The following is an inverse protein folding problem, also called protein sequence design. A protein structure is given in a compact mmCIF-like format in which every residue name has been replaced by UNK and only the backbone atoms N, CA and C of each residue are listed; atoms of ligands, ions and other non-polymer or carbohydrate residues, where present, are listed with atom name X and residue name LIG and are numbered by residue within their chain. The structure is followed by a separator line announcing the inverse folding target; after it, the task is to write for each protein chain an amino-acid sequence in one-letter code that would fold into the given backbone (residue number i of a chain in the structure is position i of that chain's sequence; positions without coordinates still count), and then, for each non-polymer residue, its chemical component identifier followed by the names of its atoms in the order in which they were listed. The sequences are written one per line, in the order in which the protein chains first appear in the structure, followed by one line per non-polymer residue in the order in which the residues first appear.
data_IF_921347961464
#
_entry.id   IF_921347961464
#
_cell.length_a   1.000
_cell.length_b   1.000
_cell.length_c   1.000
_cell.angle_alpha   90.00
_cell.angle_beta   90.00
_cell.angle_gamma   90.00
#
_symmetry.space_group_name_H-M   'P 1'
#
loop_
_entity.id
_entity.type
_entity.pdbx_description
1 polymer ?
#
# COMPACT_ATOMS: atom_id res chain seq x y z
N UNK A 1 -7.01 -18.86 -6.70
CA UNK A 1 -6.29 -18.43 -5.48
C UNK A 1 -6.51 -16.78 -5.41
N UNK A 2 -7.40 -16.23 -4.84
CA UNK A 2 -7.01 -14.71 -4.48
C UNK A 2 -6.25 -14.19 -3.82
N UNK A 3 -5.47 -13.21 -4.30
CA UNK A 3 -4.69 -12.04 -3.95
C UNK A 3 -4.98 -10.90 -3.77
N UNK A 4 -4.74 -10.39 -2.24
CA UNK A 4 -5.04 -9.11 -1.52
C UNK A 4 -3.76 -8.17 -0.92
N UNK A 5 -3.39 -7.50 -1.61
CA UNK A 5 -2.45 -6.79 -0.72
C UNK A 5 -2.76 -5.22 -0.22
N UNK A 6 -2.37 -5.04 0.74
CA UNK A 6 -2.64 -3.49 1.60
C UNK A 6 -1.35 -3.22 1.70
N UNK A 7 -1.43 -1.53 1.00
CA UNK A 7 0.25 -0.70 0.62
C UNK A 7 -0.23 0.29 1.87
N UNK A 8 0.06 0.08 2.66
CA UNK A 8 0.16 1.71 3.53
C UNK A 8 0.83 2.91 3.06
N UNK A 9 0.45 3.98 3.56
CA UNK A 9 0.96 5.56 2.34
C UNK A 9 1.11 5.74 3.40
N UNK A 10 2.12 6.44 4.11
CA UNK A 10 3.14 7.87 4.69
C UNK A 10 3.08 9.03 4.22
N UNK A 11 1.70 9.86 4.54
CA UNK A 11 1.76 11.22 3.96
C UNK A 11 2.88 12.04 4.47
N UNK A 12 4.00 12.14 3.23
CA UNK A 12 4.36 13.15 3.27
C UNK A 12 5.92 12.78 2.69
N UNK A 13 6.40 11.50 1.80
CA UNK A 13 7.07 11.18 1.46
C UNK A 13 7.18 10.66 -0.02
N UNK A 14 5.87 10.64 -0.85
CA UNK A 14 5.59 10.60 -1.85
C UNK A 14 5.53 11.25 -2.84
N UNK A 15 6.06 10.80 -3.98
CA UNK A 15 6.94 11.22 -5.43
C UNK A 15 5.53 12.20 -6.11
N UNK A 16 4.26 11.90 -5.72
CA UNK A 16 2.66 12.56 -6.18
C UNK A 16 2.14 12.37 -5.16
N UNK A 17 0.81 13.00 -5.01
CA UNK A 17 -0.45 13.10 -4.25
C UNK A 17 -0.85 11.61 -4.67
N UNK A 18 -1.31 11.11 -3.96
CA UNK A 18 -2.53 10.34 -4.62
C UNK A 18 -4.01 10.35 -5.12
N UNK A 19 -4.45 10.13 -6.31
CA UNK A 19 -5.31 10.85 -7.04
C UNK A 19 -6.64 9.98 -7.22
N UNK A 20 -7.62 9.51 -7.18
CA UNK A 20 -8.71 8.38 -7.04
C UNK A 20 -8.11 8.46 -9.03
N UNK A 21 -8.16 9.32 -9.78
CA UNK A 21 -8.15 9.11 -11.38
C UNK A 21 -6.96 8.08 -11.70
N UNK A 22 -6.03 8.41 -10.89
CA UNK A 22 -4.28 7.51 -11.25
C UNK A 22 -4.79 6.11 -10.60
N UNK A 23 -5.95 6.02 -9.54
CA UNK A 23 -5.78 4.18 -9.24
C UNK A 23 -6.61 3.99 -10.10
N UNK A 24 -7.88 4.48 -10.57
CA UNK A 24 -9.04 3.88 -11.99
C UNK A 24 -7.74 3.59 -13.14
N UNK A 25 -7.13 4.22 -13.62
CA UNK A 25 -6.06 4.05 -14.54
C UNK A 25 -5.03 3.26 -14.24
N UNK A 26 -4.44 2.72 -12.80
CA UNK A 26 -3.57 1.28 -12.56
C UNK A 26 -4.70 0.31 -12.91
N UNK A 27 -6.07 0.40 -12.04
CA UNK A 27 -7.43 -0.82 -12.10
C UNK A 27 -7.73 -1.12 -13.51
N UNK A 28 -7.47 -0.66 -14.12
CA UNK A 28 -8.16 -0.80 -15.40
C UNK A 28 -6.95 -0.89 -16.48
N UNK A 29 -5.55 -0.70 -16.36
CA UNK A 29 -4.30 -1.11 -17.50
C UNK A 29 -4.23 -2.15 -16.87
N UNK A 30 -4.07 -3.26 -15.69
CA UNK A 30 -3.82 -4.12 -15.06
C UNK A 30 -5.26 -5.15 -14.91
N UNK A 31 -6.25 -5.04 -15.30
CA UNK A 31 -7.48 -5.61 -14.97
C UNK A 31 -7.65 -6.33 -13.75
N UNK A 32 -7.35 -5.33 -12.45
CA UNK A 32 -7.54 -5.41 -11.28
C UNK A 32 -8.55 -4.71 -10.34
N UNK A 33 -8.55 -4.98 -9.02
CA UNK A 33 -9.38 -4.17 -8.33
C UNK A 33 -8.51 -3.32 -7.62
N UNK A 34 -8.57 -1.68 -7.37
CA UNK A 34 -7.78 -1.23 -6.69
C UNK A 34 -8.92 -0.15 -5.96
N UNK A 35 -8.55 -0.14 -4.48
CA UNK A 35 -9.45 1.35 -3.59
C UNK A 35 -8.26 1.52 -2.36
N UNK A 36 -8.80 2.79 -2.47
CA UNK A 36 -8.24 3.98 -1.40
C UNK A 36 -9.45 3.74 -0.36
N UNK A 37 -8.78 3.84 0.93
CA UNK A 37 -9.07 3.64 2.62
C UNK A 37 -8.43 4.67 2.89
N UNK A 38 -9.00 5.56 3.99
CA UNK A 38 -8.31 6.47 4.44
C UNK A 38 -8.68 5.76 5.97
N UNK A 39 -8.07 5.00 6.56
CA UNK A 39 -8.28 4.78 8.21
C UNK A 39 -8.03 6.03 8.72
N UNK A 40 -9.12 6.40 9.55
CA UNK A 40 -8.94 7.53 10.12
C UNK A 40 -8.67 6.93 12.29
N UNK A 41 -7.62 7.68 12.46
CA UNK A 41 -7.14 7.17 14.10
C UNK A 41 -7.26 8.74 14.73
N UNK A 42 -7.55 8.39 16.23
CA UNK A 42 -7.24 9.15 17.05
C UNK A 42 -6.36 10.31 17.25
N UNK A 43 -6.04 11.51 16.30
CA UNK A 43 -4.33 12.63 16.28
C UNK A 43 -4.69 12.91 17.48
N UNK A 44 -3.58 12.59 18.38
CA UNK A 44 -2.98 13.21 19.73
C UNK A 44 -2.10 14.02 19.31
N UNK A 45 -2.04 15.57 20.30
CA UNK A 45 -1.39 17.02 19.66
C UNK A 45 0.24 17.00 19.59
N UNK A 46 0.91 15.84 19.94
CA UNK A 46 2.45 15.76 20.16
C UNK A 46 2.81 14.19 19.22
N UNK A 47 3.23 15.44 17.40
CA UNK A 47 4.27 14.21 16.74
C UNK A 47 5.32 13.23 17.55
N UNK A 48 5.41 12.42 16.86
CA UNK A 48 6.60 11.53 17.46
C UNK A 48 6.23 10.74 18.13
N UNK A 49 5.64 9.50 17.99
CA UNK A 49 5.86 8.69 18.58
C UNK A 49 4.85 7.02 18.23
N UNK A 50 5.45 6.50 17.09
CA UNK A 50 4.79 5.63 16.34
C UNK A 50 4.95 3.99 16.52
N UNK A 51 6.16 3.89 17.26
CA UNK A 51 7.09 2.79 17.75
C UNK A 51 5.64 2.09 18.73
N UNK A 52 5.05 2.30 19.58
CA UNK A 52 4.63 2.00 20.99
C UNK A 52 2.60 2.30 20.99
N UNK A 53 2.72 2.77 19.58
CA UNK A 53 0.84 2.97 19.68
C UNK A 53 0.13 1.57 18.65
N UNK A 54 -0.85 1.69 19.70
CA UNK A 54 -2.03 0.97 18.67
C UNK A 54 -1.91 1.29 17.37
N UNK A 55 -2.02 0.62 16.03
CA UNK A 55 -2.49 0.81 14.47
C UNK A 55 -3.42 1.44 14.57
N UNK A 56 -4.61 1.13 15.26
CA UNK A 56 -5.86 1.61 15.32
C UNK A 56 -5.85 3.52 16.12
N UNK A 57 -5.06 3.71 16.48
CA UNK A 57 -4.93 4.97 16.93
C UNK A 57 -4.08 6.16 15.58
N UNK A 58 -3.52 5.57 14.45
CA UNK A 58 -2.89 6.46 13.49
C UNK A 58 -3.86 6.62 12.07
N UNK A 59 -4.21 7.19 12.08
CA UNK A 59 -4.58 7.86 10.44
C UNK A 59 -3.60 7.45 9.36
N UNK A 60 -4.56 6.74 8.96
CA UNK A 60 -3.28 5.74 7.24
C UNK A 60 -3.90 5.55 6.07
N UNK A 61 -3.80 6.31 5.51
CA UNK A 61 -3.76 5.95 3.70
C UNK A 61 -3.55 4.75 3.42
N UNK A 62 -4.44 3.94 2.96
CA UNK A 62 -4.27 2.24 2.06
C UNK A 62 -4.41 2.12 1.08
N UNK A 63 -4.19 1.56 0.08
CA UNK A 63 -3.92 1.38 -1.49
C UNK A 63 -4.15 0.07 -1.23
N UNK A 64 -5.72 -0.66 -1.47
CA UNK A 64 -5.82 -2.04 -1.42
C UNK A 64 -5.56 -2.75 -3.09
N UNK A 65 -4.95 -3.76 -3.52
CA UNK A 65 -5.00 -4.65 -5.08
C UNK A 65 -5.67 -5.69 -4.61
N UNK A 66 -6.52 -6.29 -5.83
CA UNK A 66 -6.97 -7.29 -5.30
C UNK A 66 -6.97 -7.79 -7.29
N UNK A 67 -6.68 -9.23 -6.83
CA UNK A 67 -6.82 -9.94 -8.51
C UNK A 67 -6.47 -11.54 -7.48
N UNK A 68 -6.73 -12.51 -8.91
CA UNK A 68 -6.62 -13.61 -8.78
C UNK A 68 -5.41 -14.04 -9.61
N UNK A 69 -4.57 -13.17 -10.25
CA UNK A 69 -3.51 -13.50 -10.95
C UNK A 69 -1.98 -13.25 -10.48
N UNK A 70 -0.57 -13.92 -10.32
CA UNK A 70 0.59 -13.21 -9.24
C UNK A 70 0.57 -12.31 -10.52
N UNK A 71 0.89 -12.43 -11.85
CA UNK A 71 1.26 -11.62 -12.69
C UNK A 71 0.78 -10.49 -12.78
N UNK A 72 0.03 -9.86 -13.09
CA UNK A 72 -0.91 -8.99 -12.81
C UNK A 72 -0.87 -8.11 -10.81
N UNK A 73 -0.71 -8.74 -10.27
CA UNK A 73 -0.25 -8.32 -8.98
C UNK A 73 0.77 -8.18 -9.09
N UNK A 74 1.55 -8.79 -9.57
CA UNK A 74 3.72 -8.26 -9.45
C UNK A 74 3.58 -6.94 -9.98
N UNK A 75 2.84 -6.78 -11.54
CA UNK A 75 3.42 -5.81 -12.42
C UNK A 75 2.35 -4.34 -12.13
N UNK A 76 1.34 -4.38 -11.33
CA UNK A 76 0.48 -3.66 -10.57
C UNK A 76 1.52 -2.78 -9.45
N UNK A 77 1.77 -4.00 -8.53
CA UNK A 77 2.49 -3.24 -7.17
C UNK A 77 4.18 -2.32 -7.72
N UNK A 78 4.32 -2.72 -8.85
CA UNK A 78 5.81 -2.32 -9.62
C UNK A 78 5.47 -1.16 -9.61
N UNK A 79 4.64 -0.36 -10.55
CA UNK A 79 3.70 0.83 -10.82
C UNK A 79 3.22 1.74 -9.84
N UNK A 80 2.60 1.08 -8.68
CA UNK A 80 2.01 1.29 -7.51
C UNK A 80 3.44 2.14 -6.30
N UNK A 81 4.18 0.91 -6.18
CA UNK A 81 5.27 1.30 -5.09
C UNK A 81 6.22 2.64 -6.40
N UNK A 82 6.65 2.41 -7.21
CA UNK A 82 7.39 3.07 -7.87
C UNK A 82 6.85 5.07 -8.46
N UNK A 83 5.37 4.46 -8.57
CA UNK A 83 4.51 6.26 -8.27
C UNK A 83 4.38 6.75 -6.77
N UNK A 84 4.16 5.82 -6.13
CA UNK A 84 3.82 6.76 -4.54
C UNK A 84 4.71 6.29 -3.72
N UNK A 85 6.11 5.82 -4.22
CA UNK A 85 6.99 5.14 -2.85
C UNK A 85 6.66 4.61 -1.62
N UNK A 86 5.71 3.45 -1.64
CA UNK A 86 4.44 2.79 -0.83
C UNK A 86 4.75 1.09 -0.94
N UNK A 87 4.86 0.45 0.15
CA UNK A 87 4.38 0.65 1.51
C UNK A 87 6.00 1.64 2.36
N UNK A 88 5.77 2.76 2.90
CA UNK A 88 6.81 3.75 3.58
C UNK A 88 6.57 3.47 5.24
N UNK A 89 5.93 2.45 5.85
CA UNK A 89 5.07 2.68 7.29
C UNK A 89 5.70 1.13 8.09
N UNK A 90 6.14 1.63 9.15
CA UNK A 90 6.13 -0.03 9.99
C UNK A 90 4.84 -0.79 10.23
N UNK A 91 3.91 -0.51 9.54
CA UNK A 91 2.64 -0.99 9.16
C UNK A 91 2.21 -2.16 7.83
N UNK A 92 3.42 -1.25 7.10
CA UNK A 92 3.79 -2.39 6.12
C UNK A 92 2.39 -2.57 5.00
N UNK A 93 2.48 -4.25 4.97
CA UNK A 93 1.85 -4.90 4.19
C UNK A 93 0.68 -5.43 5.14
N UNK A 94 0.00 -4.65 6.51
CA UNK A 94 -0.46 -5.33 7.73
C UNK A 94 -1.98 -5.35 7.22
N UNK A 95 -2.74 -6.61 6.90
CA UNK A 95 -3.77 -6.93 6.77
C UNK A 95 -4.15 -6.91 4.92
N UNK A 96 -2.94 -7.39 4.23
CA UNK A 96 -2.64 -8.44 3.27
C UNK A 96 -3.29 -10.02 3.09
N UNK A 97 -3.36 -10.70 1.97
CA UNK A 97 -3.23 -12.21 2.36
C UNK A 97 -1.86 -12.71 2.48
N UNK A 98 -2.05 -13.84 2.85
CA UNK A 98 -0.52 -14.35 3.45
C UNK A 98 0.19 -14.36 1.65
N UNK A 99 -0.55 -14.87 0.34
CA UNK A 99 0.13 -14.99 -0.69
C UNK A 99 0.61 -13.67 -1.29
N UNK A 100 -0.49 -13.10 -1.24
CA UNK A 100 -0.41 -11.72 -1.56
C UNK A 100 0.55 -11.00 -1.02
N UNK A 101 0.87 -10.70 0.10
CA UNK A 101 2.01 -10.13 1.17
C UNK A 101 3.40 -11.06 0.45
N UNK A 102 3.49 -12.32 0.28
CA UNK A 102 4.49 -12.98 -0.16
C UNK A 102 5.10 -12.61 -1.54
N UNK A 103 4.34 -12.34 -2.22
CA UNK A 103 4.56 -11.42 -3.50
C UNK A 103 4.53 -9.42 -3.07
N UNK A 104 4.44 -9.24 -2.67
CA UNK A 104 4.66 -8.05 -2.23
C UNK A 104 5.99 -7.55 -1.73
N UNK A 105 6.48 -8.40 -0.86
CA UNK A 105 8.48 -8.58 -0.27
C UNK A 105 8.99 -8.99 -1.60
N UNK A 106 8.43 -10.04 -2.27
CA UNK A 106 9.39 -10.05 -3.58
C UNK A 106 9.18 -8.89 -4.54
N UNK A 107 8.57 -7.91 -4.53
CA UNK A 107 8.31 -6.80 -6.08
C UNK A 107 9.41 -5.91 -4.84
N UNK A 108 8.86 -5.69 -3.88
CA UNK A 108 9.73 -4.22 -3.05
C UNK A 108 11.33 -4.62 -2.58
N UNK A 109 11.23 -6.00 -2.06
CA UNK A 109 13.21 -6.66 -2.84
C UNK A 109 13.94 -5.87 -3.98
N UNK A 110 12.53 -6.91 -5.05
CA UNK A 110 13.15 -6.55 -6.25
C UNK A 110 13.67 -5.02 -6.95
N UNK A 111 13.09 -4.59 -6.14
CA UNK A 111 13.26 -2.98 -6.50
C UNK A 111 14.42 -2.31 -5.18
N UNK A 112 14.96 -2.98 -5.15
CA UNK A 112 16.28 -2.32 -4.01
C UNK A 112 15.55 -2.48 -2.22
N UNK A 113 14.66 -2.80 -2.62
CA UNK A 113 14.08 -2.86 -0.83
C UNK A 113 14.23 -1.55 -0.39
N UNK A 114 13.16 -0.76 -0.92
CA UNK A 114 13.07 0.43 -0.13
C UNK A 114 12.81 1.10 1.16
N UNK A 115 13.61 1.33 1.97
CA UNK A 115 13.22 1.19 3.70
C UNK A 115 13.29 3.33 3.36
#
# INVERSE_FOLDING_TARGET
MQYRVKLRYYPGDALQAIRKEDLQAIAAKWSLQVNLENIEGEMTPKGEKTLDKNIESISQTVISLETDSEDILKNSLRDVIRRYRSPRTVFSLWGSSQEGEKVAWRVIEELDGWW
#
